data_IF_023683269060
#
_entry.id   IF_023683269060
#
_cell.length_a   1.000
_cell.length_b   1.000
_cell.length_c   1.000
_cell.angle_alpha   90.00
_cell.angle_beta   90.00
_cell.angle_gamma   90.00
#
_symmetry.space_group_name_H-M   'P 1'
#
loop_
_entity.id
_entity.type
_entity.pdbx_description
1 polymer ?
#
# COMPACT_ATOMS: atom_id res chain seq x y z
N UNK A 1 -3.04 10.78 3.56
CA UNK A 1 -3.93 11.08 2.85
C UNK A 1 -3.09 9.85 1.46
N UNK A 2 -3.70 9.18 0.92
CA UNK A 2 -3.13 7.91 -0.09
C UNK A 2 -2.96 9.30 -1.35
N UNK A 3 -1.53 8.50 -1.88
CA UNK A 3 -0.93 9.08 -2.27
C UNK A 3 0.13 8.50 -3.41
N UNK A 4 0.82 8.70 -4.63
CA UNK A 4 1.43 8.03 -5.64
C UNK A 4 1.92 7.83 -6.90
N UNK A 5 1.99 7.45 -7.72
CA UNK A 5 2.29 7.34 -9.33
C UNK A 5 0.96 6.54 -10.22
N UNK A 6 0.94 6.33 -11.09
CA UNK A 6 0.13 5.61 -12.06
C UNK A 6 0.97 4.15 -12.26
N UNK A 7 0.17 3.44 -12.98
CA UNK A 7 0.38 2.29 -13.44
C UNK A 7 -1.04 2.12 -14.85
N UNK A 8 -0.22 1.29 -15.65
CA UNK A 8 -1.21 1.18 -17.09
C UNK A 8 -0.54 -0.63 -17.25
N UNK A 9 -1.69 -1.71 -17.25
CA UNK A 9 -1.60 -3.07 -17.29
C UNK A 9 -2.67 -4.02 -18.11
N UNK A 10 -2.07 -4.95 -18.14
CA UNK A 10 -3.25 -6.21 -18.97
C UNK A 10 -2.97 -7.01 -17.38
N UNK A 11 -3.97 -7.92 -17.99
CA UNK A 11 -4.37 -8.90 -17.19
C UNK A 11 -4.52 -10.17 -18.36
N UNK A 12 -3.91 -11.13 -18.21
CA UNK A 12 -4.12 -11.78 -19.73
C UNK A 12 -4.63 -11.13 -20.90
N UNK A 13 -4.07 -10.08 -21.61
CA UNK A 13 -4.95 -9.31 -22.29
C UNK A 13 -3.14 -8.60 -23.34
N UNK A 14 -4.21 -8.79 -24.41
CA UNK A 14 -3.19 -8.00 -25.46
C UNK A 14 -3.83 -6.15 -25.13
N UNK A 15 -3.18 -5.60 -25.12
CA UNK A 15 -3.91 -4.23 -24.98
C UNK A 15 -2.57 -2.93 -25.26
N UNK A 16 -3.11 -1.87 -25.93
CA UNK A 16 -2.46 -0.67 -26.28
C UNK A 16 -3.13 0.61 -25.14
N UNK A 17 -2.45 1.44 -25.57
CA UNK A 17 -2.25 2.78 -24.82
C UNK A 17 -2.41 3.72 -25.38
N UNK A 18 -2.61 4.97 -25.08
CA UNK A 18 -2.35 6.23 -25.91
C UNK A 18 -2.78 7.20 -25.30
N UNK A 19 -2.19 8.85 -25.32
CA UNK A 19 -2.31 9.76 -25.52
C UNK A 19 -2.66 10.35 -23.52
N UNK A 20 -1.51 9.63 -23.30
CA UNK A 20 -1.92 9.65 -21.58
C UNK A 20 -1.61 11.00 -20.96
N UNK A 21 -2.34 11.80 -20.05
CA UNK A 21 -2.21 12.96 -19.76
C UNK A 21 -2.57 12.81 -17.91
N UNK A 22 -1.73 13.42 -16.72
CA UNK A 22 -1.71 13.32 -16.07
C UNK A 22 -2.07 14.75 -15.51
N UNK A 23 -3.15 15.77 -14.52
CA UNK A 23 -3.11 17.27 -14.25
C UNK A 23 -3.29 16.74 -13.13
N UNK A 24 -2.84 18.10 -12.19
CA UNK A 24 -3.38 18.50 -10.85
C UNK A 24 -3.01 20.01 -10.45
N UNK A 25 -4.49 20.63 -9.92
CA UNK A 25 -4.93 22.05 -10.22
C UNK A 25 -4.11 22.37 -11.53
N UNK A 26 -5.21 22.08 -12.59
CA UNK A 26 -4.83 22.51 -14.22
C UNK A 26 -3.35 22.45 -14.30
N UNK A 27 -1.92 22.19 -14.02
CA UNK A 27 -0.87 21.49 -14.01
C UNK A 27 -0.52 20.62 -14.69
N UNK A 28 -0.18 20.33 -15.86
CA UNK A 28 0.50 18.90 -16.22
C UNK A 28 1.36 18.52 -15.61
N UNK A 29 1.56 17.37 -15.01
CA UNK A 29 2.02 16.96 -14.11
C UNK A 29 2.86 15.98 -15.17
N UNK A 30 2.32 15.01 -15.96
CA UNK A 30 3.10 14.09 -17.01
C UNK A 30 1.73 14.30 -18.35
N UNK A 31 2.82 13.98 -19.53
CA UNK A 31 1.94 13.45 -20.68
C UNK A 31 3.21 13.06 -21.33
N UNK A 32 2.08 12.08 -22.34
CA UNK A 32 2.96 10.85 -23.04
C UNK A 32 1.58 10.59 -24.03
N UNK A 33 2.03 11.32 -25.46
CA UNK A 33 0.98 10.22 -26.75
C UNK A 33 1.69 9.21 -27.15
N UNK A 34 2.81 8.27 -26.85
CA UNK A 34 4.14 7.24 -27.33
C UNK A 34 4.15 7.27 -28.94
N UNK A 35 3.80 8.60 -29.27
CA UNK A 35 4.72 8.74 -30.56
C UNK A 35 5.53 8.23 -31.27
N UNK A 36 6.67 8.47 -30.69
CA UNK A 36 7.65 7.98 -30.97
C UNK A 36 8.78 6.89 -29.72
N UNK A 37 8.51 7.53 -28.47
CA UNK A 37 8.84 6.45 -27.37
C UNK A 37 7.77 6.67 -25.82
N UNK A 38 8.46 5.27 -24.95
CA UNK A 38 7.87 5.75 -23.70
C UNK A 38 8.90 5.82 -22.70
N UNK A 39 9.29 6.75 -22.95
CA UNK A 39 10.21 8.02 -21.93
C UNK A 39 9.68 8.17 -20.96
N UNK A 40 10.19 8.11 -19.76
CA UNK A 40 9.53 8.03 -18.11
C UNK A 40 8.66 6.60 -17.92
N UNK A 41 8.48 5.99 -18.94
CA UNK A 41 7.99 4.47 -18.20
C UNK A 41 8.90 3.17 -17.89
N UNK A 42 8.54 2.68 -16.81
CA UNK A 42 9.37 1.66 -16.45
C UNK A 42 8.69 -0.13 -16.23
N UNK A 43 9.02 -0.80 -16.77
CA UNK A 43 8.12 -2.13 -16.60
C UNK A 43 9.35 -3.51 -16.23
N UNK A 44 9.23 -4.05 -15.23
CA UNK A 44 9.49 -5.43 -14.46
C UNK A 44 8.94 -6.62 -15.17
N UNK A 45 8.18 -6.38 -15.81
CA UNK A 45 7.56 -7.74 -16.34
C UNK A 45 6.91 -7.37 -18.06
N UNK A 46 6.11 -8.17 -19.12
CA UNK A 46 5.44 -8.10 -20.30
C UNK A 46 6.64 -7.45 -21.25
N UNK A 47 6.05 -7.92 -22.46
CA UNK A 47 6.90 -7.45 -23.61
C UNK A 47 5.54 -5.93 -24.08
N UNK A 48 6.57 -4.70 -23.58
CA UNK A 48 5.97 -3.95 -24.14
C UNK A 48 6.70 -2.96 -25.26
N UNK A 49 5.96 -2.65 -26.34
CA UNK A 49 6.79 -1.82 -27.26
C UNK A 49 5.46 -0.52 -27.80
N UNK A 50 6.56 0.38 -27.97
CA UNK A 50 5.63 1.73 -28.85
C UNK A 50 5.89 1.38 -30.64
N UNK A 51 4.78 1.24 -30.65
CA UNK A 51 4.32 0.81 -32.65
C UNK A 51 2.96 1.44 -32.66
N UNK A 52 2.76 1.95 -33.82
CA UNK A 52 1.79 2.93 -34.60
C UNK A 52 1.33 3.93 -33.55
N UNK A 53 1.75 4.56 -32.93
CA UNK A 53 1.67 5.48 -32.18
C UNK A 53 0.53 5.15 -30.95
N UNK A 54 1.29 3.97 -30.30
CA UNK A 54 0.60 3.02 -29.09
C UNK A 54 1.58 2.85 -27.95
N UNK A 55 1.41 2.32 -27.22
CA UNK A 55 2.25 2.09 -26.28
C UNK A 55 1.75 0.16 -25.96
N UNK A 56 2.43 -0.68 -26.73
CA UNK A 56 1.72 -1.73 -26.52
C UNK A 56 1.69 -2.36 -25.69
N UNK A 57 1.40 -3.52 -25.06
CA UNK A 57 1.65 -4.86 -24.04
C UNK A 57 1.04 -5.55 -25.44
N UNK A 58 2.17 -7.00 -25.09
CA UNK A 58 1.80 -8.38 -26.88
C UNK A 58 1.82 -9.67 -26.34
N UNK A 59 1.51 -9.23 -24.80
CA UNK A 59 1.67 -11.15 -24.50
C UNK A 59 0.22 -11.41 -23.71
N UNK A 60 -0.29 -12.00 -24.91
CA UNK A 60 -1.60 -12.59 -24.35
C UNK A 60 -2.01 -13.19 -22.81
N UNK A 61 -0.93 -13.64 -22.24
CA UNK A 61 -0.79 -14.04 -21.09
C UNK A 61 -0.44 -13.43 -19.83
N UNK A 62 0.28 -12.73 -20.05
CA UNK A 62 0.97 -11.46 -19.24
C UNK A 62 0.20 -10.83 -18.38
N UNK A 63 0.42 -11.01 -16.54
CA UNK A 63 0.00 -10.02 -16.30
C UNK A 63 1.10 -9.17 -15.60
N UNK A 64 1.46 -7.87 -16.57
CA UNK A 64 1.95 -6.95 -16.48
C UNK A 64 1.73 -5.31 -16.72
N UNK A 65 2.57 -4.49 -15.61
CA UNK A 65 2.67 -3.11 -15.91
C UNK A 65 3.36 -2.62 -16.51
N UNK A 66 3.66 -1.27 -16.58
CA UNK A 66 4.31 -0.01 -16.45
C UNK A 66 3.86 0.94 -16.44
N UNK A 67 4.80 1.30 -15.40
CA UNK A 67 4.72 2.36 -13.92
C UNK A 67 5.72 3.95 -14.30
N UNK A 68 4.51 5.11 -14.34
CA UNK A 68 5.18 6.32 -14.10
C UNK A 68 5.10 7.00 -13.09
N UNK A 69 5.64 8.15 -12.69
CA UNK A 69 4.70 9.51 -11.61
C UNK A 69 5.78 9.35 -10.43
N UNK A 70 5.27 10.15 -9.41
CA UNK A 70 5.91 10.40 -8.30
C UNK A 70 4.96 10.15 -7.16
N UNK A 71 5.55 10.10 -6.19
CA UNK A 71 4.93 9.12 -4.65
C UNK A 71 4.28 10.25 -4.05
N UNK A 72 4.76 11.81 -4.23
CA UNK A 72 3.93 12.69 -3.54
C UNK A 72 2.91 13.48 -4.17
N UNK A 73 2.27 13.12 -5.71
CA UNK A 73 1.18 13.11 -6.05
C UNK A 73 -0.13 12.37 -5.19
N UNK A 74 -1.32 13.48 -5.66
CA UNK A 74 -2.23 13.02 -3.73
C UNK A 74 -3.50 13.19 -4.89
N UNK A 75 -4.05 14.61 -5.23
CA UNK A 75 -5.01 14.82 -6.38
C UNK A 75 -4.78 15.06 -7.57
N UNK A 76 -5.16 14.45 -8.31
CA UNK A 76 -4.79 14.47 -10.12
C UNK A 76 -6.04 13.48 -10.66
N UNK A 77 -5.93 13.87 -11.98
CA UNK A 77 -6.70 13.45 -13.00
C UNK A 77 -5.94 12.86 -13.87
N UNK A 78 -5.99 11.82 -14.09
CA UNK A 78 -5.42 10.62 -15.27
C UNK A 78 -6.39 10.66 -16.50
N UNK A 79 -6.70 10.94 -17.37
CA UNK A 79 -6.98 10.41 -18.75
C UNK A 79 -6.18 10.21 -19.91
N UNK A 80 -6.45 9.39 -20.52
CA UNK A 80 -6.04 8.19 -21.60
C UNK A 80 -6.71 7.58 -23.02
N UNK A 81 -6.20 6.77 -23.40
CA UNK A 81 -7.12 6.17 -24.11
C UNK A 81 -6.78 4.88 -24.32
N UNK A 82 -7.04 3.35 -24.38
CA UNK A 82 -6.77 2.23 -23.95
C UNK A 82 -7.88 1.28 -25.06
N UNK A 83 -7.22 0.97 -25.44
CA UNK A 83 -7.80 0.06 -26.94
C UNK A 83 -7.50 -2.09 -26.33
N UNK A 84 -8.22 -3.17 -26.03
CA UNK A 84 -7.91 -3.98 -26.19
C UNK A 84 -7.97 -5.00 -27.46
N UNK A 85 -7.04 -6.15 -27.84
CA UNK A 85 -6.71 -6.50 -29.47
C UNK A 85 -7.32 -7.75 -28.66
N UNK A 86 -6.86 -8.28 -27.41
CA UNK A 86 -7.01 -10.18 -28.03
C UNK A 86 -7.04 -10.39 -26.51
N UNK A 87 -7.24 -11.89 -25.56
CA UNK A 87 -7.04 -12.37 -24.95
C UNK A 87 -8.42 -12.09 -23.94
N UNK A 88 -8.55 -12.83 -22.64
CA UNK A 88 -9.64 -13.09 -21.84
C UNK A 88 -10.34 -11.95 -20.95
N UNK A 89 -9.43 -11.21 -21.05
CA UNK A 89 -10.00 -10.29 -20.39
C UNK A 89 -9.45 -8.63 -20.61
N UNK A 90 -9.25 -7.49 -19.75
CA UNK A 90 -9.40 -6.30 -20.30
C UNK A 90 -8.09 -5.82 -19.77
N UNK A 91 -7.90 -4.33 -19.59
CA UNK A 91 -7.01 -3.72 -19.12
C UNK A 91 -7.12 -2.83 -17.71
N UNK A 92 -6.05 -2.96 -16.80
CA UNK A 92 -5.48 -2.18 -15.50
C UNK A 92 -5.08 -1.09 -15.47
N UNK A 93 -6.05 0.18 -15.08
CA UNK A 93 -5.24 1.52 -14.44
C UNK A 93 -5.31 1.51 -12.79
N UNK A 94 -4.12 1.71 -13.03
CA UNK A 94 -3.63 1.69 -11.51
C UNK A 94 -3.25 3.35 -11.38
N UNK A 95 -3.69 3.92 -9.85
CA UNK A 95 -3.72 5.64 -9.59
C UNK A 95 -3.26 5.21 -8.16
N UNK A 96 -2.13 6.31 -7.50
CA UNK A 96 -1.86 6.34 -6.27
C UNK A 96 -1.07 5.15 -5.43
N UNK A 97 -0.09 4.59 -6.69
CA UNK A 97 0.55 3.48 -6.42
C UNK A 97 2.07 3.93 -5.70
N UNK A 98 1.90 3.50 -4.71
CA UNK A 98 3.11 3.28 -3.66
C UNK A 98 4.11 2.24 -4.48
N UNK A 99 3.57 1.63 -4.30
CA UNK A 99 4.43 0.03 -5.02
C UNK A 99 3.36 -0.83 -5.52
N UNK A 100 3.56 -2.20 -5.66
CA UNK A 100 2.87 -2.96 -6.11
C UNK A 100 1.58 -3.72 -5.39
N UNK A 101 1.52 -3.20 -3.81
CA UNK A 101 0.68 -3.57 -3.21
C UNK A 101 0.35 -2.99 -2.09
N UNK A 102 0.23 -1.34 -2.59
CA UNK A 102 -0.07 -0.56 -1.72
C UNK A 102 -0.46 0.46 -3.21
N UNK A 103 -1.61 0.44 -3.67
CA UNK A 103 -2.31 0.80 -5.04
C UNK A 103 -3.60 0.93 -5.12
N UNK A 104 -4.05 1.56 -5.93
CA UNK A 104 -5.62 1.72 -6.52
C UNK A 104 -5.98 1.08 -7.57
N UNK A 105 -6.55 0.06 -8.09
CA UNK A 105 -6.54 -0.75 -9.25
C UNK A 105 -8.11 -0.57 -10.05
N UNK A 106 -8.72 -0.11 -10.90
CA UNK A 106 -9.19 0.13 -11.63
C UNK A 106 -9.24 -0.78 -12.66
N UNK A 107 -9.84 -2.16 -12.47
CA UNK A 107 -9.81 -3.42 -13.69
C UNK A 107 -11.12 -3.05 -14.47
N UNK A 108 -10.53 -2.70 -15.87
CA UNK A 108 -12.16 -3.13 -16.60
C UNK A 108 -11.54 -4.44 -17.34
N UNK A 109 -12.59 -5.19 -17.66
CA UNK A 109 -12.93 -6.34 -18.00
C UNK A 109 -12.65 -6.93 -17.59
N UNK A 110 -12.50 -7.48 -16.38
CA UNK A 110 -12.22 -8.87 -15.01
C UNK A 110 -13.19 -9.80 -15.09
N UNK A 111 -12.47 -10.99 -14.76
CA UNK A 111 -14.31 -11.97 -14.77
C UNK A 111 -14.36 -12.94 -15.46
N UNK A 112 -13.30 -12.70 -16.79
CA UNK A 112 -13.86 -13.23 -18.17
C UNK A 112 -14.20 -12.05 -18.87
N UNK A 113 -13.86 -11.10 -18.86
CA UNK A 113 -14.42 -9.49 -19.68
C UNK A 113 -15.61 -9.32 -19.45
N UNK A 114 -16.33 -9.61 -18.05
CA UNK A 114 -17.57 -9.63 -17.32
C UNK A 114 -18.12 -8.57 -16.47
N UNK A 115 -17.18 -7.93 -15.94
CA UNK A 115 -17.49 -6.66 -14.92
C UNK A 115 -15.82 -6.16 -14.67
N UNK A 116 -16.74 -4.69 -14.74
CA UNK A 116 -15.53 -3.38 -14.56
C UNK A 116 -15.45 -3.21 -12.72
N UNK A 117 -14.42 -3.45 -11.86
CA UNK A 117 -14.49 -3.35 -10.46
C UNK A 117 -13.24 -2.14 -10.31
N UNK A 118 -13.62 -1.93 -9.04
CA UNK A 118 -12.28 -1.01 -8.69
C UNK A 118 -12.10 -1.47 -7.00
N UNK A 119 -10.61 -1.53 -6.52
CA UNK A 119 -10.06 -2.08 -5.92
C UNK A 119 -8.72 -1.32 -5.29
N UNK A 120 -9.08 -1.59 -3.84
CA UNK A 120 -7.71 -0.74 -3.36
C UNK A 120 -6.90 -2.01 -2.31
N UNK A 121 -5.92 -2.07 -2.90
CA UNK A 121 -4.40 -3.18 -2.60
C UNK A 121 -3.37 -2.44 -1.43
N UNK A 122 -3.56 -3.20 -0.30
CA UNK A 122 -3.17 -2.83 0.95
C UNK A 122 -2.29 -4.30 1.20
N UNK A 123 -0.80 -4.14 1.60
CA UNK A 123 -0.17 -5.56 2.19
C UNK A 123 -0.51 -6.37 1.44
N UNK A 124 -0.74 -6.68 0.20
CA UNK A 124 -0.77 -8.08 -0.04
C UNK A 124 -2.63 -8.71 -0.12
N UNK A 125 -3.37 -7.89 0.42
CA UNK A 125 -4.38 -8.04 0.23
C UNK A 125 -5.71 -6.79 -0.33
N UNK A 126 -6.41 -7.39 -1.46
CA UNK A 126 -7.38 -6.67 -2.07
C UNK A 126 -8.71 -6.23 -1.45
N UNK A 127 -8.91 -5.23 -1.06
CA UNK A 127 -10.09 -4.63 -0.75
C UNK A 127 -11.32 -4.31 -2.03
N UNK A 128 -12.45 -4.89 -2.09
CA UNK A 128 -13.28 -4.52 -3.28
C UNK A 128 -13.94 -3.02 -2.51
N UNK A 129 -13.77 -2.35 -3.51
CA UNK A 129 -14.81 -0.82 -3.23
C UNK A 129 -15.95 -0.35 -4.18
N UNK A 130 -15.58 -0.70 -5.35
CA UNK A 130 -16.97 -1.07 -6.35
C UNK A 130 -17.06 -2.01 -7.77
N UNK A 131 -17.94 -2.61 -7.91
CA UNK A 131 -18.12 -3.32 -9.36
C UNK A 131 -19.82 -3.17 -9.83
N UNK A 132 -19.51 -3.49 -11.19
CA UNK A 132 -20.38 -3.32 -12.05
C UNK A 132 -20.00 -4.20 -13.16
N UNK A 133 -21.24 -4.79 -13.87
CA UNK A 133 -21.19 -5.71 -14.78
C UNK A 133 -20.86 -4.88 -16.04
N UNK A 134 -19.99 -5.37 -17.15
CA UNK A 134 -20.01 -4.75 -18.65
C UNK A 134 -18.66 -5.25 -19.33
N UNK A 135 -18.00 -4.96 -20.67
CA UNK A 135 -17.67 -6.06 -21.07
C UNK A 135 -16.52 -4.77 -22.17
N UNK A 136 -15.14 -4.99 -22.26
CA UNK A 136 -14.53 -4.38 -23.32
C UNK A 136 -14.62 -5.20 -24.33
N UNK A 137 -15.03 -4.78 -25.57
CA UNK A 137 -14.82 -4.60 -26.70
C UNK A 137 -13.59 -5.36 -27.58
N UNK A 138 -12.96 -5.71 -28.40
CA UNK A 138 -11.98 -5.97 -29.04
C UNK A 138 -11.81 -4.94 -30.32
N UNK A 139 -10.82 -4.35 -30.27
CA UNK A 139 -10.41 -3.56 -31.24
C UNK A 139 -10.76 -1.82 -31.16
N UNK A 140 -11.91 -1.83 -30.04
CA UNK A 140 -12.58 -0.21 -29.92
C UNK A 140 -11.44 0.82 -29.19
N UNK A 141 -11.30 1.55 -28.99
CA UNK A 141 -10.49 2.56 -28.50
C UNK A 141 -11.91 3.05 -27.18
N UNK A 142 -11.35 3.30 -25.97
CA UNK A 142 -12.08 3.85 -25.09
C UNK A 142 -11.42 4.90 -24.19
N UNK A 143 -12.32 5.78 -24.22
CA UNK A 143 -11.12 6.94 -23.32
C UNK A 143 -11.66 7.50 -21.87
N UNK A 144 -10.65 7.02 -21.03
CA UNK A 144 -10.98 6.83 -19.60
C UNK A 144 -10.47 7.85 -19.37
N UNK A 145 -11.30 8.03 -18.16
CA UNK A 145 -10.50 9.06 -17.14
C UNK A 145 -11.10 9.19 -15.84
N UNK A 146 -10.02 9.20 -14.58
CA UNK A 146 -9.43 8.98 -13.46
C UNK A 146 -9.44 10.36 -12.75
N UNK A 147 -10.93 10.73 -12.02
CA UNK A 147 -10.26 11.63 -11.00
C UNK A 147 -10.01 11.14 -9.08
N UNK A 148 -9.21 12.08 -8.92
CA UNK A 148 -8.86 11.53 -7.35
C UNK A 148 -9.24 13.19 -6.82
N UNK A 149 -9.38 13.07 -5.38
CA UNK A 149 -9.89 14.47 -4.72
C UNK A 149 -10.14 13.31 -3.23
N UNK A 150 -8.76 14.11 -2.16
CA UNK A 150 -9.17 13.94 -0.87
C UNK A 150 -9.13 12.03 -0.90
N UNK A 151 -10.36 11.61 -0.26
CA UNK A 151 -10.15 10.04 -0.46
C UNK A 151 -11.08 9.13 -1.84
N UNK A 152 -11.74 10.32 -2.57
CA UNK A 152 -12.11 9.76 -3.50
C UNK A 152 -11.74 9.64 -4.84
N UNK A 153 -12.18 8.35 -5.44
CA UNK A 153 -12.05 7.76 -6.75
C UNK A 153 -13.22 8.18 -7.38
N UNK A 154 -12.97 8.45 -8.89
CA UNK A 154 -13.94 8.45 -10.02
C UNK A 154 -13.37 7.83 -10.86
N UNK A 155 -14.23 7.13 -11.40
CA UNK A 155 -13.85 6.59 -13.08
C UNK A 155 -14.85 6.65 -13.69
N UNK A 156 -13.89 6.96 -14.94
CA UNK A 156 -15.23 7.57 -16.22
C UNK A 156 -14.72 6.25 -17.70
N UNK A 157 -15.90 5.90 -18.02
CA UNK A 157 -15.98 5.24 -19.59
C UNK A 157 -16.28 6.22 -20.62
N UNK A 158 -15.88 6.34 -21.81
CA UNK A 158 -16.25 7.60 -22.52
C UNK A 158 -16.81 8.58 -22.04
N UNK A 159 -16.88 9.11 -21.10
CA UNK A 159 -17.06 10.45 -20.60
C UNK A 159 -18.41 10.02 -19.51
N UNK A 160 -18.79 8.57 -19.06
CA UNK A 160 -19.70 8.20 -18.41
C UNK A 160 -19.04 8.37 -17.26
N UNK A 161 -19.47 8.55 -15.94
CA UNK A 161 -18.90 8.11 -15.25
C UNK A 161 -19.74 6.75 -14.31
N UNK A 162 -18.70 5.77 -14.15
CA UNK A 162 -18.60 4.13 -14.18
C UNK A 162 -18.76 3.94 -12.83
N UNK A 163 -17.54 4.22 -12.14
CA UNK A 163 -17.73 3.96 -10.74
C UNK A 163 -16.96 5.12 -9.56
N UNK A 164 -17.47 4.78 -8.63
CA UNK A 164 -16.99 5.56 -7.64
C UNK A 164 -16.89 5.38 -6.26
N UNK A 165 -15.78 5.61 -5.63
CA UNK A 165 -15.75 5.04 -4.54
C UNK A 165 -14.89 6.08 -3.48
N UNK A 166 -15.00 5.37 -2.09
CA UNK A 166 -13.69 6.21 -0.86
C UNK A 166 -12.55 5.17 -1.22
N UNK A 167 -11.77 5.60 -0.88
CA UNK A 167 -10.69 4.81 -0.35
C UNK A 167 -10.72 4.56 1.09
N UNK A 168 -10.50 3.30 1.41
CA UNK A 168 -10.42 3.09 2.83
C UNK A 168 -9.21 3.90 3.49
N UNK A 169 -9.24 4.43 4.83
CA UNK A 169 -8.28 5.30 5.63
C UNK A 169 -7.10 3.52 5.87
N UNK A 170 -6.52 4.28 5.30
CA UNK A 170 -5.59 2.96 6.14
C UNK A 170 -4.97 3.08 7.22
N UNK A 171 -5.33 2.43 8.32
CA UNK A 171 -5.23 2.23 9.59
C UNK A 171 -3.83 1.12 9.78
N UNK A 172 -3.17 1.69 9.96
CA UNK A 172 -1.66 1.01 10.02
C UNK A 172 -1.64 1.02 11.58
N UNK A 173 -2.26 -0.16 11.73
CA UNK A 173 -1.70 -0.32 13.52
C UNK A 173 -0.40 0.35 14.07
N UNK A 174 -0.11 1.37 14.45
CA UNK A 174 1.27 2.27 14.46
C UNK A 174 1.88 1.92 16.06
N UNK A 175 1.41 0.71 16.56
CA UNK A 175 1.80 0.04 18.00
C UNK A 175 1.25 -1.19 17.66
N UNK A 176 1.95 -2.22 17.75
CA UNK A 176 1.42 -3.72 17.78
C UNK A 176 1.60 -4.66 19.24
N UNK A 177 0.93 -5.23 19.88
CA UNK A 177 1.23 -5.43 21.69
C UNK A 177 0.49 -6.86 21.55
N UNK A 178 1.16 -7.64 22.27
CA UNK A 178 0.84 -9.19 22.70
C UNK A 178 1.40 -9.37 24.55
N UNK A 179 0.77 -9.70 24.99
CA UNK A 179 0.86 -10.39 26.48
C UNK A 179 0.93 -11.64 26.89
N UNK A 180 1.89 -12.43 27.56
CA UNK A 180 1.61 -13.58 28.20
C UNK A 180 1.59 -13.33 29.32
N UNK A 181 1.41 -14.54 30.23
CA UNK A 181 1.65 -14.77 31.62
C UNK A 181 2.47 -16.17 31.40
N UNK A 182 4.05 -15.82 32.57
CA UNK A 182 4.29 -16.63 33.17
C UNK A 182 4.07 -16.99 34.82
N UNK A 183 3.31 -18.34 35.06
CA UNK A 183 2.76 -18.66 36.21
C UNK A 183 3.84 -18.85 37.26
N UNK A 184 4.75 -19.26 36.83
CA UNK A 184 6.00 -20.01 37.80
C UNK A 184 6.81 -18.87 38.28
N UNK A 185 6.45 -17.30 37.53
CA UNK A 185 7.30 -16.14 38.02
C UNK A 185 6.46 -15.24 37.79
N UNK A 186 5.02 -15.06 38.46
CA UNK A 186 4.28 -14.90 38.55
C UNK A 186 4.44 -13.22 37.62
N UNK A 187 5.04 -13.57 36.55
CA UNK A 187 5.41 -11.99 35.63
C UNK A 187 4.12 -11.84 34.66
N UNK A 188 4.41 -10.96 34.01
CA UNK A 188 3.09 -10.65 32.86
C UNK A 188 4.50 -10.22 31.71
N UNK A 189 4.65 -10.62 30.84
CA UNK A 189 4.90 -10.83 29.59
C UNK A 189 4.71 -9.98 28.68
N UNK A 190 4.82 -9.00 28.38
CA UNK A 190 4.19 -7.33 27.56
C UNK A 190 5.31 -7.22 25.98
N UNK A 191 4.82 -7.27 24.99
CA UNK A 191 5.45 -7.20 24.12
C UNK A 191 5.11 -5.78 23.31
N UNK A 192 5.70 -5.03 22.99
CA UNK A 192 5.08 -3.97 21.60
C UNK A 192 6.23 -3.89 20.91
N UNK A 193 5.84 -3.31 19.77
CA UNK A 193 6.31 -3.38 18.62
C UNK A 193 6.02 -1.54 17.89
N UNK A 194 6.70 -0.64 18.03
CA UNK A 194 6.90 0.13 16.94
C UNK A 194 7.44 0.27 15.60
N UNK A 195 7.29 -0.30 14.39
CA UNK A 195 7.81 -0.50 13.35
C UNK A 195 7.50 1.30 12.48
N UNK A 196 7.19 1.90 13.18
CA UNK A 196 7.39 3.71 12.75
C UNK A 196 8.59 3.97 12.96
N UNK A 197 9.06 4.56 11.58
CA UNK A 197 10.91 5.67 12.21
C UNK A 197 10.71 6.78 13.08
N UNK A 198 9.01 7.11 13.69
CA UNK A 198 9.76 8.27 14.72
C UNK A 198 9.06 7.36 15.87
N UNK A 199 9.82 8.19 17.18
CA UNK A 199 9.22 7.77 18.74
C UNK A 199 7.68 7.70 18.42
N UNK A 200 6.91 6.74 19.51
CA UNK A 200 5.51 7.09 19.67
C UNK A 200 5.03 6.49 21.39
N UNK A 201 4.49 7.31 21.91
CA UNK A 201 3.68 7.44 23.12
C UNK A 201 2.38 6.44 22.92
N UNK A 202 2.34 5.53 23.39
CA UNK A 202 1.22 4.68 23.99
C UNK A 202 0.86 4.35 25.17
N UNK A 203 -0.64 4.36 25.67
CA UNK A 203 -1.20 3.78 26.61
C UNK A 203 -1.30 2.47 26.74
N UNK A 204 -1.15 1.72 27.61
CA UNK A 204 -0.54 0.52 28.21
C UNK A 204 -2.26 0.45 29.19
N UNK A 205 -2.86 -0.47 28.62
CA UNK A 205 -4.18 -1.34 30.43
C UNK A 205 -4.01 -3.01 29.68
N UNK A 206 -2.97 -3.31 31.23
CA UNK A 206 -3.24 -4.75 31.33
C UNK A 206 -4.57 -4.80 32.57
N UNK A 207 -5.20 -5.32 31.46
CA UNK A 207 -7.14 -5.50 32.07
C UNK A 207 -6.83 -7.07 32.77
N UNK A 208 -7.00 -6.87 34.07
CA UNK A 208 -7.09 -8.28 35.13
C UNK A 208 -6.18 -8.54 36.04
N UNK A 209 -5.23 -7.14 35.65
CA UNK A 209 -4.23 -6.91 36.96
C UNK A 209 -4.37 -6.02 37.80
N UNK A 210 -4.40 -6.11 38.81
CA UNK A 210 -5.26 -5.08 40.13
C UNK A 210 -3.45 -4.92 40.50
N UNK A 211 -2.41 -4.67 40.89
CA UNK A 211 -1.58 -4.35 41.22
C UNK A 211 -0.01 -4.96 40.10
N UNK A 212 0.77 -4.10 39.77
CA UNK A 212 2.12 -4.49 39.92
C UNK A 212 3.31 -3.80 40.58
N UNK A 213 4.10 -4.58 41.07
CA UNK A 213 5.44 -4.28 41.55
C UNK A 213 6.49 -3.66 41.29
N UNK A 214 7.32 -2.74 41.98
CA UNK A 214 8.42 -1.85 41.32
C UNK A 214 9.52 -2.67 40.60
N UNK A 215 10.32 -1.99 40.15
CA UNK A 215 11.35 -2.29 39.32
C UNK A 215 10.96 -3.56 38.16
N UNK A 216 10.00 -3.25 37.62
CA UNK A 216 9.61 -4.02 35.76
C UNK A 216 10.91 -3.65 34.97
N UNK A 217 11.28 -4.64 34.48
CA UNK A 217 12.29 -5.58 33.88
C UNK A 217 12.06 -4.94 32.36
N UNK A 218 12.59 -3.80 31.84
CA UNK A 218 12.28 -3.77 30.15
C UNK A 218 13.65 -4.19 29.78
N UNK A 219 13.25 -4.91 28.17
CA UNK A 219 14.18 -4.87 26.97
C UNK A 219 14.22 -4.65 26.04
N UNK A 220 14.82 -3.43 25.22
CA UNK A 220 14.56 -2.43 24.41
C UNK A 220 14.97 -2.92 22.71
N UNK A 221 14.87 -3.49 21.76
CA UNK A 221 16.10 -3.88 21.05
C UNK A 221 15.31 -2.28 19.91
N UNK A 222 16.72 -1.83 19.10
CA UNK A 222 16.30 -0.57 18.49
C UNK A 222 17.40 -0.50 16.96
N UNK A 223 16.93 0.43 15.95
CA UNK A 223 18.01 -0.08 15.24
C UNK A 223 17.94 1.83 14.19
N UNK A 224 19.21 2.27 13.90
CA UNK A 224 18.98 3.27 13.38
C UNK A 224 17.93 3.34 12.21
N UNK A 225 17.77 2.26 11.31
CA UNK A 225 17.07 2.17 9.75
C UNK A 225 16.32 0.92 10.20
N UNK A 226 15.01 0.43 9.31
CA UNK A 226 14.61 -0.76 8.99
C UNK A 226 15.54 -1.70 8.41
N UNK A 227 16.69 -1.33 8.07
CA UNK A 227 17.64 -2.64 7.44
C UNK A 227 18.85 -2.69 8.22
N UNK A 228 19.00 -2.59 9.70
CA UNK A 228 19.86 -2.89 10.86
C UNK A 228 19.92 -3.90 11.03
N UNK A 229 20.92 -4.53 11.08
CA UNK A 229 21.57 -5.97 10.93
C UNK A 229 22.52 -6.23 11.55
N UNK A 230 22.80 -6.96 12.77
CA UNK A 230 23.90 -7.60 12.89
C UNK A 230 25.17 -8.31 12.14
N UNK A 231 26.78 -7.84 11.54
CA UNK A 231 27.39 -8.75 10.40
C UNK A 231 28.34 -9.38 11.49
N UNK A 232 28.90 -10.26 10.68
CA UNK A 232 30.35 -10.97 11.44
C UNK A 232 31.66 -9.71 11.97
N UNK A 233 31.31 -8.19 11.16
CA UNK A 233 32.79 -7.59 11.85
C UNK A 233 31.59 -6.91 13.13
N UNK A 234 30.69 -6.42 12.38
CA UNK A 234 30.00 -5.98 13.64
C UNK A 234 28.57 -6.32 14.44
N UNK A 235 29.19 -7.86 15.38
CA UNK A 235 28.18 -8.96 15.84
C UNK A 235 27.09 -8.19 16.55
N UNK A 236 27.28 -7.07 17.42
CA UNK A 236 26.02 -6.45 18.47
C UNK A 236 25.81 -4.95 18.20
N UNK A 237 25.26 -4.48 16.57
CA UNK A 237 24.80 -3.32 16.60
C UNK A 237 23.71 -2.93 16.64
N UNK A 238 23.15 -4.17 17.14
CA UNK A 238 21.55 -4.40 17.01
C UNK A 238 21.11 -5.67 18.24
N UNK A 239 21.79 -4.80 19.25
CA UNK A 239 20.95 -5.78 20.39
C UNK A 239 19.99 -5.16 21.70
N UNK A 240 19.08 -6.23 22.32
CA UNK A 240 18.52 -5.34 23.58
C UNK A 240 18.89 -4.48 24.68
N UNK A 241 18.87 -3.66 24.57
CA UNK A 241 19.06 -2.53 26.17
C UNK A 241 18.51 -2.93 26.99
N UNK A 242 18.73 -3.85 28.32
CA UNK A 242 18.18 -4.06 29.42
C UNK A 242 17.74 -2.62 30.36
N UNK A 243 17.26 -1.83 31.00
CA UNK A 243 16.67 -1.50 31.78
C UNK A 243 15.33 -1.90 32.97
N UNK A 244 15.26 -0.79 33.88
CA UNK A 244 14.44 -0.75 35.17
C UNK A 244 14.05 0.25 34.91
N UNK A 245 12.00 -0.28 34.99
CA UNK A 245 11.02 0.71 35.05
C UNK A 245 9.89 0.59 36.48
N UNK A 246 10.19 2.08 36.99
CA UNK A 246 8.96 2.25 37.64
C UNK A 246 7.21 2.34 37.21
N UNK A 247 6.53 1.36 37.09
CA UNK A 247 5.19 1.31 36.77
C UNK A 247 4.43 2.18 37.81
N UNK A 248 3.16 2.96 37.77
CA UNK A 248 3.02 3.90 38.77
C UNK A 248 1.12 2.64 39.07
N UNK A 249 1.26 1.54 38.44
CA UNK A 249 -0.37 0.48 37.83
C UNK A 249 0.01 0.08 36.78
N UNK A 250 -1.04 -1.00 36.63
CA UNK A 250 -1.41 -1.62 35.92
C UNK A 250 -2.20 -1.04 34.28
N UNK A 251 -2.21 0.44 34.63
CA UNK A 251 -2.29 1.32 33.36
C UNK A 251 -1.13 2.47 33.45
N UNK A 252 -0.14 2.70 32.27
CA UNK A 252 0.25 3.15 32.30
C UNK A 252 1.35 4.19 30.87
N UNK A 253 1.32 5.10 30.68
CA UNK A 253 2.08 5.48 29.32
C UNK A 253 3.47 5.06 29.42
N UNK A 254 3.94 4.09 28.34
CA UNK A 254 4.92 4.00 27.66
C UNK A 254 5.36 4.79 26.16
N UNK A 255 6.83 5.13 26.30
CA UNK A 255 7.14 5.82 25.17
C UNK A 255 8.18 4.67 24.48
N UNK A 256 7.48 4.29 23.13
CA UNK A 256 8.19 3.55 22.28
C UNK A 256 9.38 3.93 20.97
N UNK A 257 10.90 4.21 21.43
CA UNK A 257 11.23 4.51 20.40
C UNK A 257 11.17 4.03 19.02
N UNK A 258 11.70 4.59 17.95
CA UNK A 258 11.70 4.38 16.09
C UNK A 258 11.85 2.85 16.26
N UNK A 259 11.36 2.74 15.02
CA UNK A 259 11.95 0.87 15.43
C UNK A 259 12.01 0.17 15.99
N UNK A 260 11.26 -0.11 16.71
CA UNK A 260 11.55 -0.77 18.46
C UNK A 260 10.86 -1.93 18.62
N UNK A 261 11.62 -3.10 18.90
CA UNK A 261 10.97 -4.08 19.87
C UNK A 261 10.99 -3.94 21.13
N UNK A 262 10.09 -3.81 22.07
CA UNK A 262 10.26 -3.96 23.60
C UNK A 262 9.44 -4.71 24.13
N UNK A 263 10.59 -5.57 25.29
CA UNK A 263 9.53 -6.58 26.08
C UNK A 263 9.69 -5.81 27.28
N UNK A 264 9.00 -5.99 28.18
CA UNK A 264 8.48 -5.81 29.40
C UNK A 264 8.17 -7.12 30.65
N UNK A 265 8.92 -7.06 31.35
CA UNK A 265 8.42 -8.86 32.42
C UNK A 265 7.84 -7.92 33.52
N UNK A 266 6.38 -7.70 34.00
CA UNK A 266 5.77 -7.03 34.72
C UNK A 266 5.33 -8.04 35.85
N UNK A 267 5.78 -8.00 37.03
CA UNK A 267 5.86 -8.86 38.12
C UNK A 267 4.16 -8.54 38.67
N UNK A 268 3.08 -9.06 38.72
CA UNK A 268 1.14 -8.22 38.62
C UNK A 268 0.56 -9.24 39.70
N UNK A 269 -0.35 -9.05 40.89
CA UNK A 269 -1.38 -9.71 40.56
C UNK A 269 -2.43 -9.43 39.58
N UNK A 270 -2.98 -10.64 39.35
CA UNK A 270 -4.56 -10.69 38.99
C UNK A 270 -5.66 -11.19 39.71
N UNK A 271 -6.45 -10.35 39.25
CA UNK A 271 -7.89 -11.04 39.45
C UNK A 271 -8.50 -12.35 39.34
#
# INVERSE_FOLDING_TARGET
EPAGGVALGTFQTVAEFKDVRITADEKNLLQSDFARDASGWTSKAGSWKVQDGAFQQSDPKASASVTSGELAWKDYTLSLKARKLSGAEGFLITVRRVDAENCVVWNLGGFGNKSHSLQFRLGQQDHPMAQTPGTIEAGRWYDLKVRLSGSRVECFLDGKLMLSADIPPVKTQTVYASATRDEKAGEIILKLVNPGAEARECRVNLAGVTSVKPNTRSFVLTGANGNALNTLDEPRRVVPLESTLNLAGPNFNQRLPARSFSVFRIVGTTN
#
